data_IF_806861994728
#
_entry.id   IF_806861994728
#
_cell.length_a   1.000
_cell.length_b   1.000
_cell.length_c   1.000
_cell.angle_alpha   90.00
_cell.angle_beta   90.00
_cell.angle_gamma   90.00
#
_symmetry.space_group_name_H-M   'P 1'
#
loop_
_entity.id
_entity.type
_entity.pdbx_description
1 polymer ?
#
# COMPACT_ATOMS: atom_id res chain seq x y z
N UNK A 1 -77.42 32.95 -61.61
CA UNK A 1 -76.60 33.85 -61.03
C UNK A 1 -76.83 33.74 -59.20
N UNK A 2 -77.80 34.41 -58.78
CA UNK A 2 -77.45 34.60 -57.27
C UNK A 2 -77.40 33.09 -56.64
N UNK A 3 -77.48 32.23 -57.07
CA UNK A 3 -77.50 30.83 -55.78
C UNK A 3 -75.89 30.57 -55.84
N UNK A 4 -75.15 30.99 -56.58
CA UNK A 4 -73.65 30.53 -57.01
C UNK A 4 -73.31 31.18 -56.11
N UNK A 5 -73.44 33.15 -55.96
CA UNK A 5 -73.00 33.73 -54.89
C UNK A 5 -73.11 33.75 -53.58
N UNK A 6 -74.30 32.67 -53.32
CA UNK A 6 -74.69 32.41 -51.51
C UNK A 6 -74.18 31.60 -51.33
N UNK A 7 -73.58 30.29 -52.18
CA UNK A 7 -73.13 29.04 -52.40
C UNK A 7 -71.82 29.50 -52.00
N UNK A 8 -70.73 30.27 -52.34
CA UNK A 8 -69.52 31.31 -52.58
C UNK A 8 -69.20 31.82 -51.04
N UNK A 9 -70.37 32.58 -50.82
CA UNK A 9 -70.57 33.39 -49.65
C UNK A 9 -70.35 31.91 -48.32
N UNK A 10 -71.41 31.27 -47.78
CA UNK A 10 -71.70 30.51 -47.02
C UNK A 10 -70.15 29.29 -47.13
N UNK A 11 -69.41 28.47 -48.18
CA UNK A 11 -68.64 28.65 -48.15
C UNK A 11 -66.93 29.30 -47.61
N UNK A 12 -67.01 30.56 -47.88
CA UNK A 12 -66.07 31.51 -47.57
C UNK A 12 -66.24 31.66 -46.05
N UNK A 13 -67.78 31.99 -45.39
CA UNK A 13 -68.23 31.73 -43.92
C UNK A 13 -67.58 30.81 -43.32
N UNK A 14 -67.74 29.89 -44.22
CA UNK A 14 -67.53 28.48 -42.87
C UNK A 14 -65.51 28.19 -43.46
N UNK A 15 -65.24 28.69 -43.74
CA UNK A 15 -63.77 28.70 -43.98
C UNK A 15 -63.00 29.68 -43.33
N UNK A 16 -63.98 30.98 -43.34
CA UNK A 16 -63.17 31.90 -42.27
C UNK A 16 -63.37 31.07 -40.79
N UNK A 17 -64.45 30.60 -40.53
CA UNK A 17 -64.94 30.21 -38.99
C UNK A 17 -63.48 29.17 -38.85
N UNK A 18 -63.10 28.18 -39.69
CA UNK A 18 -62.30 27.06 -39.85
C UNK A 18 -60.67 27.75 -39.02
N UNK A 19 -60.74 28.82 -40.35
CA UNK A 19 -59.41 28.93 -40.09
C UNK A 19 -59.02 30.16 -38.61
N UNK A 20 -60.25 30.88 -38.34
CA UNK A 20 -60.07 31.60 -37.00
C UNK A 20 -59.67 30.25 -35.92
N UNK A 21 -60.77 29.04 -35.93
CA UNK A 21 -60.97 27.85 -34.95
C UNK A 21 -59.06 27.14 -35.05
N UNK A 22 -58.44 27.12 -35.93
CA UNK A 22 -57.12 26.29 -36.12
C UNK A 22 -56.51 27.59 -35.61
N UNK A 23 -56.39 28.52 -35.92
CA UNK A 23 -55.60 29.99 -35.57
C UNK A 23 -55.74 29.79 -33.73
N UNK A 24 -56.80 29.46 -32.95
CA UNK A 24 -56.78 29.49 -31.76
C UNK A 24 -56.37 28.17 -31.32
N UNK A 25 -56.00 27.17 -31.94
CA UNK A 25 -56.17 25.73 -31.47
C UNK A 25 -54.36 25.90 -31.58
N UNK A 26 -53.68 26.59 -33.04
CA UNK A 26 -52.50 26.78 -32.54
C UNK A 26 -51.77 27.59 -31.91
N UNK A 27 -52.47 28.70 -31.10
CA UNK A 27 -51.81 29.15 -30.17
C UNK A 27 -51.84 28.43 -28.69
N UNK A 28 -53.58 28.25 -28.55
CA UNK A 28 -53.37 27.01 -27.65
C UNK A 28 -52.09 26.03 -27.52
N UNK A 29 -51.58 25.45 -28.70
CA UNK A 29 -50.92 24.38 -28.60
C UNK A 29 -49.52 25.17 -28.26
N UNK A 30 -49.13 26.32 -28.93
CA UNK A 30 -47.58 26.89 -28.82
C UNK A 30 -47.91 27.31 -27.31
N UNK A 31 -48.93 27.96 -26.05
CA UNK A 31 -49.14 28.35 -25.20
C UNK A 31 -48.14 27.06 -24.19
N UNK A 32 -48.89 25.90 -24.66
CA UNK A 32 -48.62 24.21 -24.00
C UNK A 32 -47.65 23.81 -23.98
N UNK A 33 -46.30 24.36 -25.12
CA UNK A 33 -45.40 23.95 -25.10
C UNK A 33 -44.24 25.34 -24.35
N UNK A 34 -44.47 26.45 -24.20
CA UNK A 34 -43.79 26.88 -23.93
C UNK A 34 -44.18 26.69 -21.80
N UNK A 35 -44.95 26.48 -21.63
CA UNK A 35 -44.77 25.56 -19.93
C UNK A 35 -44.38 24.51 -19.90
N UNK A 36 -43.60 23.26 -20.47
CA UNK A 36 -42.83 22.57 -20.31
C UNK A 36 -41.63 22.95 -19.93
N UNK A 37 -40.77 23.49 -20.71
CA UNK A 37 -39.14 24.09 -21.03
C UNK A 37 -39.53 24.99 -19.85
N UNK A 38 -40.36 26.24 -19.49
CA UNK A 38 -40.19 26.84 -17.81
C UNK A 38 -40.08 25.71 -17.15
N UNK A 39 -41.18 24.63 -16.80
CA UNK A 39 -41.24 23.65 -15.79
C UNK A 39 -39.85 22.99 -15.66
N UNK A 40 -39.05 22.31 -16.70
CA UNK A 40 -37.29 21.90 -16.75
C UNK A 40 -36.47 23.17 -16.33
N UNK A 41 -36.45 24.43 -16.67
CA UNK A 41 -35.48 25.55 -15.89
C UNK A 41 -35.74 25.56 -14.61
N UNK A 42 -37.07 25.80 -13.97
CA UNK A 42 -36.76 25.76 -12.62
C UNK A 42 -37.15 24.18 -12.13
N UNK A 43 -36.95 23.28 -12.76
CA UNK A 43 -35.80 21.93 -11.70
C UNK A 43 -34.68 21.89 -11.71
N UNK A 44 -34.28 22.28 -12.72
CA UNK A 44 -32.74 22.66 -13.02
C UNK A 44 -32.20 23.59 -12.20
N UNK A 45 -33.55 24.80 -11.87
CA UNK A 45 -32.76 25.56 -10.95
C UNK A 45 -32.80 25.13 -9.47
N UNK A 46 -33.46 24.32 -9.23
CA UNK A 46 -34.13 23.77 -8.15
C UNK A 46 -32.54 22.82 -7.73
N UNK A 47 -32.48 21.99 -8.86
CA UNK A 47 -31.54 21.20 -8.52
C UNK A 47 -30.01 21.73 -8.14
N UNK A 48 -30.10 22.63 -8.85
CA UNK A 48 -28.83 23.61 -8.80
C UNK A 48 -28.45 23.87 -7.39
N UNK A 49 -29.62 24.30 -6.80
CA UNK A 49 -29.89 24.98 -5.68
C UNK A 49 -29.50 24.19 -4.17
N UNK A 50 -30.08 22.85 -4.71
CA UNK A 50 -29.90 21.72 -3.82
C UNK A 50 -28.71 21.15 -3.79
N UNK A 51 -28.19 21.09 -4.96
CA UNK A 51 -26.41 20.71 -5.27
C UNK A 51 -25.67 21.69 -4.60
N UNK A 52 -26.09 22.88 -4.58
CA UNK A 52 -25.30 23.85 -3.93
C UNK A 52 -25.06 23.97 -2.80
N UNK A 53 -26.27 23.68 -1.83
CA UNK A 53 -26.24 23.48 -0.31
C UNK A 53 -25.83 22.17 0.20
N UNK A 54 -25.76 21.32 -0.77
CA UNK A 54 -25.15 19.58 -0.61
C UNK A 54 -24.17 19.96 -0.04
N UNK A 55 -23.10 20.41 -1.70
CA UNK A 55 -21.97 20.58 -1.29
C UNK A 55 -21.35 21.48 -0.56
N UNK A 56 -21.88 22.53 -0.21
CA UNK A 56 -21.23 23.17 1.04
C UNK A 56 -21.80 22.31 2.56
N UNK A 57 -22.63 21.54 2.90
CA UNK A 57 -22.67 21.18 4.10
C UNK A 57 -21.73 19.94 3.92
N UNK A 58 -21.61 19.15 2.70
CA UNK A 58 -20.16 18.57 2.35
C UNK A 58 -18.89 19.20 2.87
N UNK A 59 -18.69 20.10 2.40
CA UNK A 59 -17.29 20.70 2.66
C UNK A 59 -16.65 21.32 4.04
N UNK A 60 -18.61 21.38 4.91
CA UNK A 60 -18.27 22.07 6.53
C UNK A 60 -18.25 20.62 7.10
N UNK A 61 -18.54 19.63 6.42
CA UNK A 61 -18.26 18.58 7.01
C UNK A 61 -16.96 17.89 7.09
N UNK A 62 -16.10 17.80 6.12
CA UNK A 62 -15.13 17.67 6.18
C UNK A 62 -14.19 18.76 6.58
N UNK A 63 -14.29 19.76 6.36
CA UNK A 63 -13.77 20.78 7.72
C UNK A 63 -13.64 20.35 8.81
N UNK A 64 -14.99 20.21 9.56
CA UNK A 64 -15.08 19.43 10.64
C UNK A 64 -13.94 18.27 11.02
N UNK A 65 -14.12 17.51 10.40
CA UNK A 65 -13.31 16.30 10.47
C UNK A 65 -12.35 16.70 9.91
N UNK A 66 -11.40 17.45 9.65
CA UNK A 66 -10.04 17.61 9.04
C UNK A 66 -9.53 18.77 10.39
N UNK A 67 -10.54 19.08 11.49
CA UNK A 67 -9.76 19.78 12.36
C UNK A 67 -10.50 18.63 13.61
N UNK A 68 -11.21 17.71 13.90
CA UNK A 68 -10.80 16.98 14.96
C UNK A 68 -9.58 16.05 14.60
N UNK A 69 -9.34 15.47 13.39
CA UNK A 69 -8.33 14.67 13.35
C UNK A 69 -6.86 15.36 13.79
N UNK A 70 -6.56 16.80 13.31
CA UNK A 70 -5.55 17.42 13.67
C UNK A 70 -5.57 18.06 15.58
N UNK A 71 -7.05 17.91 16.07
CA UNK A 71 -6.70 17.78 17.68
C UNK A 71 -6.32 16.29 18.17
N UNK A 72 -6.64 15.41 17.57
CA UNK A 72 -6.33 14.13 17.26
C UNK A 72 -4.70 13.66 17.54
N UNK A 73 -4.37 14.20 16.42
CA UNK A 73 -2.98 14.42 16.35
C UNK A 73 -2.00 14.87 17.11
N UNK A 74 -2.33 16.38 17.36
CA UNK A 74 -1.74 17.09 18.69
C UNK A 74 -2.07 16.69 20.20
N UNK A 75 -2.96 15.92 20.49
CA UNK A 75 -3.53 14.97 21.44
C UNK A 75 -2.13 14.27 21.62
N UNK A 76 -2.02 13.12 21.07
CA UNK A 76 -1.41 11.74 20.59
C UNK A 76 0.36 12.26 20.20
N UNK A 77 0.80 13.68 19.81
CA UNK A 77 1.95 14.13 19.81
C UNK A 77 2.38 14.53 21.09
N UNK A 78 1.66 15.02 21.87
CA UNK A 78 1.30 15.26 23.09
C UNK A 78 2.35 14.38 24.07
N UNK A 79 1.17 12.92 24.39
CA UNK A 79 1.37 11.87 24.87
C UNK A 79 2.29 11.19 24.62
N UNK A 80 2.94 11.20 23.28
CA UNK A 80 3.88 10.75 22.49
C UNK A 80 5.20 11.48 23.21
N UNK A 81 5.40 12.96 23.11
CA UNK A 81 6.42 13.77 24.25
C UNK A 81 6.52 13.21 25.57
N UNK A 82 5.33 13.27 26.26
CA UNK A 82 5.55 12.40 27.90
C UNK A 82 6.20 11.32 27.82
N UNK A 83 5.46 10.26 27.16
CA UNK A 83 6.24 9.10 27.35
C UNK A 83 7.47 9.22 27.03
N UNK A 84 7.92 9.85 25.99
CA UNK A 84 9.46 9.92 25.70
C UNK A 84 10.37 10.58 26.91
N UNK A 85 9.39 11.56 27.44
CA UNK A 85 10.03 12.14 28.98
C UNK A 85 10.26 11.41 29.95
N UNK A 86 8.61 10.62 30.35
CA UNK A 86 8.48 9.60 31.32
C UNK A 86 9.79 8.42 31.03
N UNK A 87 10.37 8.09 29.86
CA UNK A 87 11.09 6.96 29.33
C UNK A 87 13.00 7.61 29.93
N UNK A 88 12.49 8.35 29.11
CA UNK A 88 14.17 9.26 29.66
C UNK A 88 14.54 9.27 31.07
N UNK A 89 13.47 9.65 32.24
CA UNK A 89 13.33 9.67 33.35
C UNK A 89 13.76 8.48 34.14
N UNK A 90 13.77 7.31 32.90
CA UNK A 90 14.20 6.16 33.34
C UNK A 90 15.71 5.09 32.75
N UNK A 91 16.38 6.48 32.40
CA UNK A 91 17.24 6.03 31.91
C UNK A 91 18.03 5.59 32.81
N UNK A 92 18.23 4.08 33.19
CA UNK A 92 18.95 3.50 34.30
C UNK A 92 18.83 2.22 34.59
N UNK A 93 17.51 1.83 33.91
CA UNK A 93 17.31 0.17 33.41
C UNK A 93 17.18 -0.10 32.10
N UNK A 94 17.44 -1.13 30.98
CA UNK A 94 17.90 -1.70 30.45
C UNK A 94 16.76 -1.59 29.09
N UNK A 95 17.07 -0.97 28.04
CA UNK A 95 15.57 -0.03 27.61
C UNK A 95 15.10 -1.01 26.93
N UNK A 96 14.43 -1.92 27.71
CA UNK A 96 13.14 -2.67 26.73
C UNK A 96 12.15 -1.84 26.08
N UNK A 97 12.47 -1.93 24.01
CA UNK A 97 11.31 -1.34 23.76
C UNK A 97 9.76 -1.85 24.35
N UNK A 98 9.14 -0.56 24.40
CA UNK A 98 7.93 -0.91 25.16
C UNK A 98 6.73 -2.11 24.30
N UNK A 99 6.31 -2.48 24.44
CA UNK A 99 5.36 -3.42 24.22
C UNK A 99 4.45 -3.50 22.74
N UNK A 100 4.09 -1.93 23.36
CA UNK A 100 2.77 -1.36 22.70
C UNK A 100 3.60 -0.61 21.37
N UNK A 101 4.40 0.04 21.48
CA UNK A 101 5.61 0.38 20.34
C UNK A 101 5.77 -0.60 19.24
N UNK A 102 5.92 -2.02 19.79
CA UNK A 102 5.83 -2.79 18.20
C UNK A 102 3.96 -3.36 17.61
N UNK A 103 3.30 -3.34 19.01
CA UNK A 103 2.30 -3.22 18.25
C UNK A 103 1.65 -1.99 17.10
N UNK A 104 1.90 -0.95 17.40
CA UNK A 104 1.82 -0.03 16.50
C UNK A 104 2.45 0.42 15.53
N UNK A 105 3.93 -0.21 15.20
CA UNK A 105 4.75 -0.59 13.80
C UNK A 105 4.14 -1.72 13.52
N UNK A 106 3.35 -2.64 13.57
CA UNK A 106 2.69 -3.66 13.41
C UNK A 106 1.38 -2.68 12.59
N UNK A 107 1.04 -2.44 12.96
CA UNK A 107 0.09 -1.62 12.37
C UNK A 107 -0.18 -0.62 11.70
N UNK A 108 0.90 -0.11 11.59
CA UNK A 108 1.44 0.98 10.95
C UNK A 108 1.95 0.40 9.32
N UNK A 109 2.82 -1.10 9.82
CA UNK A 109 3.15 -1.66 8.40
C UNK A 109 1.83 -2.59 7.94
N UNK A 110 0.71 -2.71 8.53
CA UNK A 110 -0.15 -3.73 8.03
C UNK A 110 -1.08 -2.30 7.53
N UNK A 111 -0.76 -1.08 7.76
CA UNK A 111 -1.62 0.39 7.08
C UNK A 111 -1.41 0.81 6.54
N UNK A 112 0.11 0.92 5.86
CA UNK A 112 0.42 1.81 4.95
C UNK A 112 1.10 0.63 3.86
N UNK A 113 -0.09 0.40 2.98
CA UNK A 113 -0.03 -0.45 2.19
C UNK A 113 0.99 -0.60 1.08
N UNK A 114 1.85 -1.08 1.28
CA UNK A 114 2.72 -1.64 0.53
C UNK A 114 1.57 -2.79 -0.04
N UNK A 115 1.65 -2.32 -1.98
CA UNK A 115 0.87 -2.91 -3.18
C UNK A 115 1.14 -4.57 -2.91
N UNK A 116 0.68 -5.42 -2.09
CA UNK A 116 0.36 -6.92 -1.81
C UNK A 116 -1.22 -7.27 -1.87
N UNK A 117 -1.61 -7.13 -3.32
CA UNK A 117 -2.56 -8.14 -3.27
C UNK A 117 -2.75 -9.64 -2.42
N UNK A 118 -2.48 -9.59 -1.19
CA UNK A 118 -2.11 -10.79 -0.77
C UNK A 118 -3.11 -11.32 0.53
N UNK A 119 -3.68 -12.67 -0.18
CA UNK A 119 -5.03 -13.29 0.66
C UNK A 119 -4.21 -13.15 1.99
N UNK A 120 -5.31 -13.64 3.25
CA UNK A 120 -4.68 -13.41 4.69
C UNK A 120 -3.50 -15.01 4.89
N UNK A 121 -3.72 -16.15 3.76
CA UNK A 121 -3.05 -16.81 3.87
C UNK A 121 -1.84 -16.59 3.61
N UNK A 122 -1.19 -15.52 2.36
CA UNK A 122 -0.17 -15.46 1.99
C UNK A 122 0.78 -14.24 2.99
N UNK A 123 -0.16 -13.48 4.06
CA UNK A 123 0.73 -13.08 5.08
C UNK A 123 0.70 -13.79 6.13
N UNK A 124 0.67 -15.10 6.33
CA UNK A 124 1.15 -16.43 7.63
C UNK A 124 1.54 -17.18 6.35
N UNK A 125 2.23 -17.43 5.29
CA UNK A 125 3.30 -18.04 5.48
C UNK A 125 4.21 -17.03 4.88
N UNK A 126 4.34 -16.16 5.31
CA UNK A 126 4.93 -15.20 5.45
C UNK A 126 5.98 -15.04 6.31
N UNK A 127 5.27 -14.65 7.12
CA UNK A 127 5.45 -14.67 8.53
C UNK A 127 6.27 -16.22 8.72
N UNK A 128 5.49 -17.43 8.36
CA UNK A 128 6.41 -18.31 8.43
C UNK A 128 8.17 -18.90 8.04
N UNK A 129 7.48 -18.43 6.87
CA UNK A 129 9.17 -18.07 6.55
C UNK A 129 9.96 -16.90 6.97
N UNK A 130 9.63 -15.85 7.90
CA UNK A 130 10.79 -15.26 8.50
C UNK A 130 11.13 -15.70 10.03
N UNK A 131 10.12 -16.60 10.18
CA UNK A 131 10.21 -17.62 11.90
C UNK A 131 11.82 -18.32 11.06
N UNK A 132 11.78 -18.70 9.98
CA UNK A 132 12.43 -19.91 9.13
C UNK A 132 13.82 -19.66 8.86
N UNK A 133 13.86 -18.20 8.40
CA UNK A 133 14.49 -17.24 8.23
C UNK A 133 15.50 -16.77 9.70
N UNK A 134 15.02 -16.97 10.78
CA UNK A 134 15.29 -16.39 11.60
C UNK A 134 15.88 -17.29 13.02
N UNK A 135 15.49 -18.31 12.86
CA UNK A 135 15.74 -19.66 13.29
C UNK A 135 16.76 -20.08 12.63
N UNK A 136 17.20 -20.39 11.53
CA UNK A 136 18.34 -20.67 10.35
C UNK A 136 19.54 -19.73 10.24
N UNK A 137 19.21 -18.56 10.43
CA UNK A 137 20.06 -17.48 10.83
C UNK A 137 21.14 -17.45 12.30
N UNK A 138 20.06 -18.08 13.36
CA UNK A 138 20.48 -18.17 14.67
C UNK A 138 21.48 -19.40 14.39
N UNK A 139 20.94 -20.45 14.36
CA UNK A 139 21.96 -21.29 14.14
C UNK A 139 23.01 -21.36 13.39
N UNK A 140 23.06 -21.11 11.91
CA UNK A 140 24.02 -20.27 11.83
C UNK A 140 25.06 -19.54 12.73
N UNK A 141 24.64 -18.63 13.24
CA UNK A 141 25.35 -17.49 13.96
C UNK A 141 26.14 -18.36 15.71
N UNK A 142 25.23 -19.48 15.94
CA UNK A 142 25.64 -20.83 17.06
C UNK A 142 26.83 -21.07 16.89
N UNK A 143 26.46 -21.82 15.35
CA UNK A 143 27.69 -22.64 15.06
C UNK A 143 29.31 -21.91 15.21
N UNK A 144 29.23 -20.50 15.32
CA UNK A 144 30.76 -19.94 14.97
C UNK A 144 30.94 -19.29 16.45
N UNK A 145 30.45 -19.92 17.85
CA UNK A 145 30.37 -19.85 19.09
C UNK A 145 31.53 -18.58 19.77
N UNK A 146 30.79 -17.26 19.36
CA UNK A 146 31.42 -15.92 20.11
C UNK A 146 32.99 -15.93 18.66
N UNK A 147 33.40 -16.68 17.79
CA UNK A 147 33.71 -16.04 16.82
C UNK A 147 32.82 -15.15 16.29
N UNK A 148 33.02 -14.11 16.29
CA UNK A 148 32.50 -12.56 15.48
C UNK A 148 33.13 -12.31 14.22
N UNK A 149 34.34 -12.38 14.14
CA UNK A 149 34.87 -11.85 12.39
C UNK A 149 34.40 -13.34 11.70
N UNK A 150 34.43 -14.37 12.39
CA UNK A 150 34.02 -15.49 11.39
C UNK A 150 32.43 -15.43 10.73
N UNK A 151 31.67 -14.93 11.98
CA UNK A 151 30.28 -14.93 11.70
C UNK A 151 29.95 -13.58 10.70
N UNK A 152 30.62 -12.72 11.21
CA UNK A 152 30.42 -11.32 10.04
C UNK A 152 31.00 -12.05 8.51
N UNK A 153 31.76 -12.76 8.62
CA UNK A 153 32.34 -12.99 7.43
C UNK A 153 31.49 -14.03 6.44
N UNK A 154 30.89 -15.10 7.35
CA UNK A 154 29.50 -15.48 6.60
C UNK A 154 28.47 -15.20 6.08
N UNK A 155 28.00 -14.07 6.80
CA UNK A 155 26.76 -13.13 6.48
C UNK A 155 27.61 -12.25 5.62
N UNK A 156 28.43 -11.70 5.07
CA UNK A 156 29.31 -11.00 4.05
C UNK A 156 29.27 -11.99 3.18
N UNK A 157 29.55 -13.39 3.29
CA UNK A 157 29.48 -13.87 2.02
C UNK A 157 28.38 -14.46 1.35
N UNK A 158 27.28 -14.67 2.80
CA UNK A 158 25.93 -15.02 1.81
C UNK A 158 25.31 -13.89 1.09
N UNK A 159 25.37 -12.63 1.94
CA UNK A 159 25.57 -11.12 1.26
C UNK A 159 25.64 -11.24 -0.38
N UNK A 160 26.61 -11.58 -0.63
CA UNK A 160 27.27 -11.19 -1.66
C UNK A 160 26.89 -12.52 -2.90
N UNK A 161 26.82 -13.53 -2.34
CA UNK A 161 26.14 -14.80 -2.97
C UNK A 161 24.56 -14.42 -3.55
N UNK A 162 23.85 -13.75 -2.90
CA UNK A 162 22.39 -12.79 -3.04
C UNK A 162 22.60 -11.65 -3.65
N UNK A 163 23.54 -10.85 -3.56
CA UNK A 163 23.58 -9.77 -4.50
C UNK A 163 24.32 -10.27 -6.14
N UNK A 164 25.01 -11.33 -5.92
CA UNK A 164 25.30 -11.43 -7.34
C UNK A 164 24.11 -12.73 -7.98
N UNK A 165 23.36 -12.93 -7.19
CA UNK A 165 22.13 -13.89 -7.72
C UNK A 165 20.90 -12.81 -8.39
N UNK A 166 20.84 -11.90 -7.92
CA UNK A 166 20.01 -10.60 -7.98
C UNK A 166 20.69 -9.87 -9.31
N UNK A 167 21.48 -9.68 -9.51
CA UNK A 167 22.54 -8.72 -10.35
C UNK A 167 22.32 -9.28 -11.14
N UNK A 168 22.15 -10.77 -11.94
CA UNK A 168 21.97 -10.93 -13.39
C UNK A 168 22.20 -12.45 -13.34
N UNK A 169 22.34 -13.12 -14.75
CA UNK A 169 21.96 -14.76 -14.97
C UNK A 169 23.39 -15.38 -14.86
N UNK A 170 24.59 -14.65 -14.58
CA UNK A 170 25.69 -15.38 -14.63
C UNK A 170 26.76 -15.94 -13.51
N UNK A 171 25.19 -16.00 -12.66
CA UNK A 171 25.78 -16.50 -11.02
C UNK A 171 25.38 -16.94 -10.39
N UNK A 172 24.23 -18.12 -10.91
CA UNK A 172 23.36 -18.48 -10.06
C UNK A 172 23.53 -19.88 -9.80
N UNK A 173 24.74 -20.35 -9.85
CA UNK A 173 25.05 -20.94 -8.93
C UNK A 173 26.11 -21.45 -7.92
N UNK A 174 25.69 -22.09 -6.86
CA UNK A 174 26.76 -22.10 -5.53
C UNK A 174 27.30 -23.58 -5.38
N UNK A 175 28.49 -23.68 -5.40
CA UNK A 175 29.12 -25.10 -5.32
C UNK A 175 28.83 -25.12 -3.59
N UNK A 176 28.53 -25.98 -2.86
CA UNK A 176 28.15 -26.11 -1.48
C UNK A 176 29.40 -27.19 -1.12
N UNK A 177 29.97 -27.78 -1.83
CA UNK A 177 30.75 -28.61 -1.62
C UNK A 177 32.44 -28.26 -2.23
N UNK A 178 32.41 -26.96 -2.57
CA UNK A 178 33.03 -26.11 -2.83
C UNK A 178 34.29 -26.28 -1.55
N UNK A 179 35.87 -26.09 -1.22
CA UNK A 179 36.49 -26.12 -0.67
C UNK A 179 36.32 -24.21 0.23
N UNK A 180 36.29 -23.13 -0.81
CA UNK A 180 36.05 -22.13 -0.10
C UNK A 180 34.49 -21.96 0.47
N UNK A 181 33.85 -22.43 -0.07
CA UNK A 181 32.19 -22.85 0.80
C UNK A 181 32.47 -23.63 1.72
N UNK A 182 33.36 -24.81 2.33
CA UNK A 182 33.83 -25.23 3.40
C UNK A 182 34.24 -24.73 4.27
N UNK A 183 35.14 -23.45 3.91
CA UNK A 183 36.43 -22.96 4.84
C UNK A 183 35.13 -21.42 5.70
N UNK A 184 34.46 -21.02 4.79
CA UNK A 184 34.03 -19.98 4.71
C UNK A 184 32.47 -19.93 6.38
N UNK A 185 32.18 -21.08 5.99
CA UNK A 185 30.84 -21.73 6.67
C UNK A 185 30.65 -22.60 7.68
N UNK A 186 31.95 -23.68 8.05
CA UNK A 186 32.18 -24.48 8.28
C UNK A 186 31.62 -25.37 9.02
N UNK A 187 31.21 -25.48 10.44
CA UNK A 187 30.15 -26.28 10.94
C UNK A 187 28.29 -25.52 10.55
N UNK A 188 28.60 -24.77 10.13
CA UNK A 188 27.67 -24.16 9.70
C UNK A 188 27.00 -23.90 8.59
N UNK A 189 27.35 -25.07 7.51
CA UNK A 189 27.47 -25.41 6.09
C UNK A 189 25.97 -25.59 6.05
N UNK A 190 25.26 -26.15 6.52
CA UNK A 190 23.42 -26.77 6.46
C UNK A 190 23.08 -25.96 6.62
N UNK A 191 23.32 -24.60 7.70
CA UNK A 191 22.12 -24.13 7.97
C UNK A 191 22.57 -22.92 6.84
N UNK A 192 23.21 -21.90 6.90
CA UNK A 192 24.13 -21.54 5.20
C UNK A 192 23.37 -22.24 3.82
N UNK A 193 22.98 -23.23 3.67
CA UNK A 193 22.80 -23.74 2.63
C UNK A 193 20.73 -23.83 2.77
N UNK A 194 20.46 -23.94 4.00
CA UNK A 194 19.29 -23.85 4.19
C UNK A 194 18.51 -22.12 4.00
N UNK A 195 19.55 -21.45 4.14
CA UNK A 195 19.38 -19.96 3.87
C UNK A 195 19.17 -19.79 2.61
N UNK A 196 19.98 -20.12 1.64
CA UNK A 196 20.19 -20.50 0.32
C UNK A 196 18.42 -21.17 -0.28
N UNK A 197 17.96 -21.76 0.27
CA UNK A 197 16.89 -22.49 -0.34
C UNK A 197 15.45 -21.50 0.39
N UNK A 198 15.35 -21.03 1.33
CA UNK A 198 14.36 -20.14 2.27
C UNK A 198 14.69 -18.89 0.98
N UNK A 199 15.98 -18.65 0.29
CA UNK A 199 15.97 -17.30 -0.65
C UNK A 199 15.64 -17.82 -2.44
N UNK A 200 15.41 -19.29 -2.52
CA UNK A 200 14.48 -20.07 -3.53
C UNK A 200 15.35 -20.36 -3.99
N UNK A 201 16.64 -20.84 -3.84
CA UNK A 201 17.76 -21.18 -4.68
C UNK A 201 17.59 -22.88 -4.47
N UNK A 202 17.34 -24.16 -5.62
CA UNK A 202 16.55 -24.97 -5.72
C UNK A 202 18.59 -25.94 -5.65
N UNK A 203 18.12 -27.25 -4.72
CA UNK A 203 19.43 -27.72 -4.58
C UNK A 203 19.79 -28.70 -6.43
N UNK A 204 20.76 -28.92 -6.95
CA UNK A 204 20.76 -29.07 -7.90
C UNK A 204 22.48 -29.62 -8.04
N UNK A 205 22.25 -30.82 -8.07
CA UNK A 205 23.37 -32.10 -7.55
C UNK A 205 24.34 -31.77 -6.41
N UNK A 206 25.61 -31.40 -6.64
CA UNK A 206 26.48 -30.84 -5.60
C UNK A 206 26.18 -29.89 -5.37
N UNK A 207 25.89 -28.59 -5.83
CA UNK A 207 25.40 -27.21 -5.58
C UNK A 207 24.09 -26.83 -5.28
N UNK A 208 23.83 -25.24 -5.25
CA UNK A 208 22.58 -25.00 -5.16
C UNK A 208 22.26 -24.17 -6.42
N UNK A 209 21.42 -24.20 -6.89
CA UNK A 209 20.77 -22.84 -8.25
C UNK A 209 19.94 -21.99 -7.91
N UNK A 210 20.20 -20.99 -8.15
CA UNK A 210 18.32 -19.53 -7.86
C UNK A 210 17.98 -19.68 -9.03
N UNK A 211 16.60 -19.76 -8.14
CA UNK A 211 15.62 -19.92 -9.12
C UNK A 211 14.72 -18.59 -9.91
N UNK A 212 14.78 -18.23 -10.84
CA UNK A 212 13.92 -17.01 -11.98
C UNK A 212 13.25 -16.43 -11.16
N UNK A 213 12.25 -17.28 -10.39
CA UNK A 213 11.01 -16.84 -9.63
C UNK A 213 11.34 -16.60 -8.59
N UNK A 214 12.49 -16.53 -8.11
CA UNK A 214 12.33 -16.66 -6.25
C UNK A 214 13.12 -14.69 -5.50
N UNK A 215 13.26 -14.21 -6.77
CA UNK A 215 13.71 -12.99 -6.65
C UNK A 215 13.39 -12.06 -5.25
N UNK A 216 12.06 -12.26 -4.94
CA UNK A 216 11.39 -11.78 -3.62
C UNK A 216 12.04 -12.26 -3.19
N UNK A 217 12.28 -13.20 -2.38
CA UNK A 217 12.44 -13.88 -1.20
C UNK A 217 14.30 -13.60 -0.77
N UNK A 218 15.23 -13.72 -2.41
CA UNK A 218 16.29 -13.71 -1.94
C UNK A 218 17.24 -12.17 -1.60
N UNK A 219 15.94 -10.80 -2.21
CA UNK A 219 15.97 -9.86 -1.68
C UNK A 219 15.44 -9.64 0.01
N UNK A 220 14.38 -10.09 0.28
CA UNK A 220 13.99 -9.76 1.49
C UNK A 220 15.44 -10.26 2.31
N UNK A 221 15.59 -11.50 2.28
CA UNK A 221 16.92 -12.58 2.86
C UNK A 221 18.01 -11.47 3.14
N UNK A 222 18.13 -10.88 1.79
CA UNK A 222 19.57 -9.93 1.42
C UNK A 222 19.96 -8.41 2.38
N UNK A 223 18.16 -7.92 2.37
CA UNK A 223 17.81 -7.41 3.58
C UNK A 223 17.99 -7.31 4.78
N UNK A 224 17.54 -8.29 5.11
CA UNK A 224 17.80 -8.99 6.65
C UNK A 224 19.53 -9.09 7.25
N UNK A 225 19.96 -9.76 5.68
CA UNK A 225 21.84 -9.90 6.55
C UNK A 225 22.26 -8.39 6.44
N UNK A 226 21.91 -7.59 6.05
CA UNK A 226 22.77 -6.20 5.49
C UNK A 226 21.99 -5.24 6.60
N UNK A 227 21.11 -5.23 7.54
CA UNK A 227 20.67 -4.92 8.76
C UNK A 227 21.24 -5.67 9.80
N UNK A 228 21.40 -6.83 9.62
CA UNK A 228 22.40 -7.65 11.05
C UNK A 228 23.63 -7.30 10.73
N UNK A 229 24.43 -7.10 9.61
CA UNK A 229 25.72 -6.45 9.35
C UNK A 229 25.87 -5.26 10.37
N UNK A 230 24.76 -4.43 10.03
CA UNK A 230 24.97 -2.70 10.29
C UNK A 230 24.77 -2.71 11.60
N UNK A 231 24.10 -3.49 12.51
CA UNK A 231 23.38 -3.65 13.95
C UNK A 231 25.11 -4.31 14.51
N UNK A 232 25.92 -4.82 14.28
CA UNK A 232 26.70 -5.19 14.70
C UNK A 232 28.06 -4.43 14.67
N UNK A 233 28.17 -3.31 13.92
CA UNK A 233 29.35 -2.42 13.71
C UNK A 233 28.86 -1.54 14.38
N UNK A 234 27.29 -1.01 15.12
CA UNK A 234 26.96 -0.17 15.71
C UNK A 234 27.19 -0.71 17.28
N UNK A 235 27.62 -1.89 17.86
CA UNK A 235 28.10 -2.05 19.35
C UNK A 235 29.29 -2.27 19.19
N UNK A 236 30.15 -2.25 18.65
CA UNK A 236 31.74 -1.95 18.37
C UNK A 236 32.17 -0.64 19.03
N UNK A 237 31.77 0.51 18.94
CA UNK A 237 32.11 1.78 19.25
C UNK A 237 31.45 2.09 20.35
N UNK A 238 30.80 1.77 21.33
CA UNK A 238 30.43 1.85 22.65
C UNK A 238 31.26 1.05 24.36
N UNK A 239 32.57 0.37 23.03
CA UNK A 239 33.46 -0.42 24.23
C UNK A 239 34.88 -0.04 24.16
N UNK A 240 35.08 0.90 22.83
CA UNK A 240 36.55 1.55 22.84
C UNK A 240 37.02 2.74 23.43
N UNK A 241 36.51 3.08 24.75
CA UNK A 241 36.32 4.44 25.33
C UNK A 241 35.67 4.47 26.46
N UNK A 242 36.17 3.77 27.71
CA UNK A 242 36.76 4.00 28.87
C UNK A 242 38.12 3.70 29.34
N UNK A 243 39.23 4.61 29.26
CA UNK A 243 40.45 4.31 30.27
C UNK A 243 40.16 3.26 31.61
#
# INVERSE_FOLDING_TARGET
MAVSLLLRFFAWRRAATVQRQNALAAREAAAALVDPERQKLKELMAALVSGSAETREATASLRRSAEQQERLYQMSASDFQRGLEEAQRKKGKRMEIAPDSWKLLRSLVASHGFPTSGTPEDSKKLQEWFQDVEVTLGQLLADFHGDRPGAKRSLQTLSLILQNSLSGPKSREVNVKSARFQETFGRGRSAAQRLLELAGFAQNGEGVVALPAATSQAEHLFDILQHALRKDSGVISSHIGQP
#
